data_IF_555933401926
#
_entry.id   IF_555933401926
#
_cell.length_a   1.000
_cell.length_b   1.000
_cell.length_c   1.000
_cell.angle_alpha   90.00
_cell.angle_beta   90.00
_cell.angle_gamma   90.00
#
_symmetry.space_group_name_H-M   'P 1'
#
loop_
_entity.id
_entity.type
_entity.pdbx_description
1 polymer ?
#
# COMPACT_ATOMS: atom_id res chain seq x y z
N UNK A 1 -10.94 17.00 9.49
CA UNK A 1 -9.51 16.37 9.09
C UNK A 1 -9.78 15.05 8.51
N UNK A 2 -9.03 15.06 7.04
CA UNK A 2 -9.64 13.90 6.43
C UNK A 2 -9.90 12.20 6.71
N UNK A 3 -11.06 12.25 7.20
CA UNK A 3 -11.34 11.09 6.99
C UNK A 3 -11.40 10.39 5.62
N UNK A 4 -10.63 9.70 5.28
CA UNK A 4 -10.69 8.62 3.79
C UNK A 4 -11.39 7.43 4.30
N UNK A 5 -12.61 7.37 4.21
CA UNK A 5 -13.66 5.96 4.40
C UNK A 5 -13.16 5.06 3.27
N UNK A 6 -12.80 4.11 3.42
CA UNK A 6 -12.21 3.24 2.92
C UNK A 6 -13.73 2.77 2.22
N UNK A 7 -14.21 3.07 1.24
CA UNK A 7 -15.37 2.50 0.31
C UNK A 7 -14.83 0.92 -0.29
N UNK A 8 -14.76 -0.04 0.63
CA UNK A 8 -14.87 -1.52 0.56
C UNK A 8 -16.31 -1.82 -0.13
N UNK A 9 -16.75 -1.81 -1.04
CA UNK A 9 -17.64 -2.17 -1.46
C UNK A 9 -17.54 -3.59 -2.33
N UNK A 10 -18.06 -4.40 -1.50
CA UNK A 10 -18.59 -5.40 -2.30
C UNK A 10 -18.16 -5.80 -4.07
N UNK A 11 -16.99 -6.41 -4.50
CA UNK A 11 -16.60 -7.40 -5.23
C UNK A 11 -15.69 -8.06 -4.97
N UNK A 12 -15.35 -9.57 -5.26
CA UNK A 12 -14.30 -10.26 -4.67
C UNK A 12 -12.98 -10.06 -5.52
N UNK A 13 -12.10 -9.01 -5.51
CA UNK A 13 -11.18 -8.76 -5.64
C UNK A 13 -10.14 -8.84 -3.82
N UNK A 14 -9.62 -9.62 -4.05
CA UNK A 14 -9.02 -9.87 -2.94
C UNK A 14 -7.85 -8.36 -2.23
N UNK A 15 -8.23 -7.76 -1.38
CA UNK A 15 -7.76 -6.65 -1.08
C UNK A 15 -6.40 -7.22 -0.21
N UNK A 16 -5.10 -6.67 -0.26
CA UNK A 16 -4.21 -6.95 0.59
C UNK A 16 -4.79 -6.15 2.43
N UNK A 17 -4.38 -6.84 3.29
CA UNK A 17 -4.37 -6.40 4.52
C UNK A 17 -3.78 -5.45 4.70
N UNK A 18 -3.69 -4.66 5.63
CA UNK A 18 -2.85 -3.26 5.56
C UNK A 18 -1.24 -3.90 6.01
N UNK A 19 -0.77 -5.26 6.70
CA UNK A 19 -0.07 -5.86 6.93
C UNK A 19 0.66 -6.14 5.77
N UNK A 20 0.24 -6.90 4.55
CA UNK A 20 0.32 -7.08 3.86
C UNK A 20 1.08 -6.23 3.14
N UNK A 21 0.41 -4.65 2.99
CA UNK A 21 0.74 -3.88 1.97
C UNK A 21 2.43 -3.36 2.66
N UNK A 22 2.22 -3.04 3.86
CA UNK A 22 3.46 -3.01 4.78
C UNK A 22 4.55 -4.02 4.41
N UNK A 23 4.35 -5.18 4.70
CA UNK A 23 5.31 -6.45 3.94
C UNK A 23 5.74 -6.24 2.94
N UNK A 24 5.02 -6.10 1.63
CA UNK A 24 5.16 -5.89 0.27
C UNK A 24 6.13 -4.10 0.55
N UNK A 25 6.03 -3.95 1.00
CA UNK A 25 6.57 -2.02 0.49
C UNK A 25 8.16 -2.55 1.68
N UNK A 26 8.36 -3.01 2.22
CA UNK A 26 9.64 -3.61 3.30
C UNK A 26 10.29 -4.57 2.51
N UNK A 27 9.81 -5.53 1.65
CA UNK A 27 10.03 -6.46 0.83
C UNK A 27 10.70 -5.40 -0.56
N UNK A 28 9.81 -4.71 -0.91
CA UNK A 28 10.57 -4.02 -2.02
C UNK A 28 11.13 -3.05 -1.72
N UNK A 29 12.08 -2.68 -0.49
CA UNK A 29 12.82 -1.39 0.07
C UNK A 29 12.17 -0.61 0.37
N UNK A 30 10.54 0.17 0.26
CA UNK A 30 10.36 1.55 0.54
C UNK A 30 10.04 1.39 1.77
N UNK A 31 9.84 0.26 3.07
CA UNK A 31 9.25 0.95 4.60
C UNK A 31 10.21 0.00 5.30
N UNK A 32 10.72 0.56 6.13
CA UNK A 32 11.70 0.36 7.45
C UNK A 32 10.93 0.01 8.68
N UNK A 33 9.95 0.96 8.99
CA UNK A 33 9.15 0.65 9.77
C UNK A 33 8.41 -0.70 10.27
N UNK A 34 7.72 -0.74 11.29
CA UNK A 34 6.71 -1.98 11.91
C UNK A 34 5.79 -2.25 11.13
N UNK A 35 5.38 -3.60 10.97
CA UNK A 35 4.40 -4.31 9.92
C UNK A 35 3.10 -4.29 11.22
N UNK A 36 2.33 -3.05 11.61
CA UNK A 36 1.43 -2.93 12.74
C UNK A 36 0.52 -2.97 11.92
N UNK A 37 0.07 -2.90 10.49
CA UNK A 37 -1.09 -2.81 10.24
C UNK A 37 -1.78 -1.33 10.29
N UNK A 38 -1.13 -0.52 10.72
CA UNK A 38 -1.71 0.74 10.29
C UNK A 38 -0.83 1.87 9.43
N UNK A 39 -1.74 2.71 8.41
CA UNK A 39 -1.13 3.68 7.53
C UNK A 39 -0.87 4.71 8.20
N UNK A 40 0.04 5.15 9.04
CA UNK A 40 0.83 6.17 9.62
C UNK A 40 1.61 6.95 8.74
N UNK A 41 1.99 8.22 8.79
CA UNK A 41 2.98 8.73 7.68
C UNK A 41 4.00 7.97 7.59
N UNK A 42 4.67 7.01 8.20
CA UNK A 42 5.82 6.30 7.10
C UNK A 42 5.59 5.84 6.11
N UNK A 43 4.13 4.82 6.37
CA UNK A 43 3.57 3.74 4.87
C UNK A 43 3.13 4.37 4.00
N UNK A 44 3.12 5.96 4.35
CA UNK A 44 2.48 6.63 3.47
C UNK A 44 3.67 7.18 2.25
N UNK A 45 4.61 7.69 2.95
CA UNK A 45 5.89 7.93 2.52
C UNK A 45 6.19 6.57 1.47
N UNK A 46 6.56 5.61 2.36
CA UNK A 46 6.83 3.89 1.45
C UNK A 46 5.29 3.85 -0.03
N UNK A 47 4.64 3.84 0.33
CA UNK A 47 3.59 4.15 -0.98
C UNK A 47 3.78 5.22 -1.82
N UNK A 48 4.16 6.48 -1.90
CA UNK A 48 4.09 7.52 -2.14
C UNK A 48 5.29 6.75 -3.40
N UNK A 49 6.59 6.87 -2.51
CA UNK A 49 7.86 6.37 -3.20
C UNK A 49 8.11 4.94 -3.94
N UNK A 50 7.18 3.87 -3.40
CA UNK A 50 6.86 2.95 -4.28
C UNK A 50 6.27 2.84 -5.43
N UNK A 51 4.81 3.85 -5.48
CA UNK A 51 4.60 4.51 -6.64
C UNK A 51 5.25 4.95 -7.68
N UNK A 52 6.01 5.98 -6.95
CA UNK A 52 6.85 7.06 -8.12
C UNK A 52 7.98 5.57 -8.92
N UNK A 53 8.40 4.75 -8.17
CA UNK A 53 9.12 4.22 -8.36
C UNK A 53 8.99 3.00 -9.27
N UNK A 54 7.43 2.86 -9.39
CA UNK A 54 6.81 1.49 -10.15
C UNK A 54 5.99 2.63 -11.56
N UNK A 55 6.48 3.87 -11.56
CA UNK A 55 5.91 4.65 -12.67
C UNK A 55 4.40 4.36 -12.41
N UNK A 56 3.64 4.82 -11.40
CA UNK A 56 2.24 4.46 -10.90
C UNK A 56 2.12 6.05 -10.35
N UNK A 57 0.87 6.57 -10.56
CA UNK A 57 0.16 7.67 -10.76
C UNK A 57 0.80 7.95 -8.58
N UNK A 58 1.69 8.83 -7.97
CA UNK A 58 2.51 8.56 -6.91
C UNK A 58 1.21 9.80 -5.56
N UNK A 59 0.03 9.32 -5.69
CA UNK A 59 -0.95 9.80 -4.72
C UNK A 59 -0.86 9.80 -3.23
N UNK A 60 -0.28 8.47 -3.23
CA UNK A 60 -0.37 7.76 -1.76
C UNK A 60 -0.99 6.73 -1.37
N UNK A 61 -2.72 6.72 -2.62
CA UNK A 61 -3.67 6.36 -2.62
C UNK A 61 -3.74 4.55 -3.23
N UNK A 62 -3.96 3.79 -2.45
CA UNK A 62 -4.08 2.29 -2.87
C UNK A 62 -4.81 1.95 -3.48
N UNK A 63 -4.79 1.88 -4.97
CA UNK A 63 -5.42 1.40 -5.69
C UNK A 63 -5.53 0.31 -6.25
N UNK A 64 -6.21 -0.34 -7.05
CA UNK A 64 -5.88 -2.00 -7.73
C UNK A 64 -4.76 -1.87 -8.37
N UNK A 65 -4.39 -0.79 -9.14
CA UNK A 65 -2.84 -0.74 -9.83
C UNK A 65 -1.76 -0.66 -8.67
N UNK A 66 -2.24 -0.04 -7.55
CA UNK A 66 -0.64 -0.49 -6.10
C UNK A 66 -0.53 -1.99 -5.72
N UNK A 67 -2.17 -2.55 -5.67
CA UNK A 67 -2.32 -3.14 -4.84
C UNK A 67 -1.61 -4.54 -5.94
N UNK A 68 -2.43 -4.58 -7.28
CA UNK A 68 -1.63 -5.99 -7.89
C UNK A 68 0.25 -5.45 -8.20
N UNK A 69 1.06 -4.34 -7.83
CA UNK A 69 2.24 -3.96 -8.02
C UNK A 69 2.80 -4.95 -6.58
N UNK A 70 2.33 -4.43 -5.51
CA UNK A 70 2.39 -4.73 -3.75
C UNK A 70 2.52 -6.48 -3.81
N UNK A 71 1.25 -6.91 -4.53
CA UNK A 71 1.63 -8.51 -4.34
C UNK A 71 2.19 -9.10 -4.92
N UNK A 72 3.56 -8.89 -5.85
CA UNK A 72 4.52 -9.20 -6.58
C UNK A 72 5.56 -9.46 -5.33
N UNK A 73 5.90 -8.22 -4.59
CA UNK A 73 6.80 -8.59 -3.41
C UNK A 73 6.49 -9.51 -2.22
N UNK A 74 5.04 -10.27 -1.95
CA UNK A 74 4.16 -10.95 -1.00
C UNK A 74 4.92 -12.79 -1.67
N UNK A 75 5.44 -12.79 -2.72
CA UNK A 75 6.01 -14.21 -3.36
C UNK A 75 6.74 -14.73 -2.68
#
# INVERSE_FOLDING_TARGET
IKNIKQKTNNTSVKQLSYRQMQTALKNAGFYKGPIDGKLGKQTQKAIVQFQKANGLKADGVIGEKTTAALSQYLK
#
